data_IF_796616528244
#
_entry.id   IF_796616528244
#
_cell.length_a   1.000
_cell.length_b   1.000
_cell.length_c   1.000
_cell.angle_alpha   90.00
_cell.angle_beta   90.00
_cell.angle_gamma   90.00
#
_symmetry.space_group_name_H-M   'P 1'
#
loop_
_entity.id
_entity.type
_entity.pdbx_description
1 polymer ?
#
# COMPACT_ATOMS: atom_id res chain seq x y z
N UNK A 1 52.12 -20.55 -10.99
CA UNK A 1 50.89 -20.97 -11.65
C UNK A 1 49.51 -19.67 -11.64
N UNK A 2 48.91 -19.28 -12.56
CA UNK A 2 48.64 -18.05 -12.54
C UNK A 2 46.80 -18.88 -12.33
N UNK A 3 46.68 -17.80 -11.42
CA UNK A 3 45.04 -17.99 -11.20
C UNK A 3 44.12 -17.20 -12.18
N UNK A 4 43.22 -17.76 -12.24
CA UNK A 4 41.96 -17.37 -13.48
C UNK A 4 41.65 -16.31 -13.19
N UNK A 5 41.42 -15.77 -14.18
CA UNK A 5 40.41 -14.25 -13.89
C UNK A 5 39.14 -14.24 -12.95
N UNK A 6 38.54 -15.73 -13.37
CA UNK A 6 37.60 -15.65 -12.51
C UNK A 6 37.26 -15.51 -10.96
N UNK A 7 38.67 -16.54 -10.48
CA UNK A 7 39.06 -16.88 -9.51
C UNK A 7 39.22 -15.24 -8.82
N UNK A 8 39.89 -14.36 -9.16
CA UNK A 8 40.02 -13.24 -8.61
C UNK A 8 39.29 -11.97 -8.89
N UNK A 9 38.62 -12.47 -9.88
CA UNK A 9 37.26 -11.74 -9.88
C UNK A 9 36.32 -11.66 -8.64
N UNK A 10 36.23 -13.25 -8.52
CA UNK A 10 35.33 -13.26 -7.34
C UNK A 10 35.76 -12.82 -5.95
N UNK A 11 37.15 -13.40 -5.65
CA UNK A 11 37.61 -12.69 -4.51
C UNK A 11 37.68 -11.02 -4.17
N UNK A 12 37.72 -10.11 -4.98
CA UNK A 12 37.14 -9.13 -4.95
C UNK A 12 36.38 -8.91 -4.75
N UNK A 13 35.02 -9.34 -5.33
CA UNK A 13 33.59 -9.28 -5.05
C UNK A 13 33.72 -9.60 -3.78
N UNK A 14 34.06 -10.68 -2.74
CA UNK A 14 33.69 -10.95 -1.56
C UNK A 14 34.27 -10.20 -0.49
N UNK A 15 35.66 -9.36 -0.70
CA UNK A 15 36.27 -7.95 -0.21
C UNK A 15 35.21 -6.94 -0.16
N UNK A 16 34.20 -6.74 -1.12
CA UNK A 16 33.49 -5.27 -1.16
C UNK A 16 32.15 -5.74 0.02
N UNK A 17 31.78 -7.33 0.08
CA UNK A 17 30.85 -7.24 1.19
C UNK A 17 30.89 -7.15 2.53
N UNK A 18 29.58 -6.64 3.10
CA UNK A 18 29.81 -5.63 4.38
C UNK A 18 30.36 -7.26 5.01
N UNK A 19 30.54 -7.18 6.33
CA UNK A 19 31.01 -8.34 7.56
C UNK A 19 30.14 -8.61 8.14
N UNK A 20 28.98 -7.83 8.47
CA UNK A 20 27.61 -7.93 9.09
C UNK A 20 26.67 -7.81 7.82
N UNK A 21 26.01 -9.23 8.14
CA UNK A 21 24.55 -9.34 6.90
C UNK A 21 23.82 -9.41 8.15
N UNK A 22 22.61 -9.14 8.05
CA UNK A 22 21.20 -8.93 8.32
C UNK A 22 20.65 -10.27 7.81
N UNK A 23 19.91 -10.94 8.72
CA UNK A 23 18.79 -12.48 8.23
C UNK A 23 18.03 -11.59 7.49
N UNK A 24 17.66 -12.37 6.66
CA UNK A 24 17.07 -12.29 5.04
C UNK A 24 15.07 -12.74 5.42
N UNK A 25 15.56 -13.69 6.30
CA UNK A 25 13.50 -14.67 6.35
C UNK A 25 13.29 -15.45 5.45
N UNK A 26 14.23 -15.03 4.42
CA UNK A 26 13.35 -15.87 3.12
C UNK A 26 13.17 -17.64 3.21
N UNK A 27 13.42 -17.88 4.27
CA UNK A 27 12.98 -19.38 4.65
C UNK A 27 11.69 -19.35 5.87
N UNK A 28 11.36 -18.64 6.45
CA UNK A 28 10.71 -18.49 7.86
C UNK A 28 8.90 -18.35 7.04
N UNK A 29 7.99 -19.20 8.11
CA UNK A 29 6.72 -19.59 7.17
C UNK A 29 6.67 -18.29 7.14
N UNK A 30 5.19 -17.61 6.90
CA UNK A 30 4.63 -16.54 6.58
C UNK A 30 3.81 -16.83 7.78
N UNK A 31 3.25 -17.66 8.07
CA UNK A 31 1.85 -18.66 9.40
C UNK A 31 3.14 -17.92 10.90
N UNK A 32 4.77 -17.85 11.10
CA UNK A 32 4.99 -17.60 12.13
C UNK A 32 5.55 -16.07 11.66
N UNK A 33 5.70 -15.28 10.62
CA UNK A 33 6.69 -13.95 10.52
C UNK A 33 5.90 -12.90 11.36
N UNK A 34 4.38 -12.93 12.05
CA UNK A 34 3.62 -11.44 12.81
C UNK A 34 4.35 -11.89 14.20
N UNK A 35 4.45 -13.38 14.73
CA UNK A 35 4.62 -13.54 15.82
C UNK A 35 6.19 -13.46 16.14
N UNK A 36 6.91 -12.93 15.59
CA UNK A 36 8.63 -12.77 15.88
C UNK A 36 8.29 -11.75 16.71
N UNK A 37 9.04 -11.31 17.87
CA UNK A 37 8.99 -9.97 18.57
C UNK A 37 10.33 -9.94 18.86
N UNK A 38 11.01 -8.20 18.92
CA UNK A 38 11.98 -8.00 19.76
C UNK A 38 13.14 -7.18 18.50
N UNK A 39 13.59 -6.64 19.48
CA UNK A 39 14.72 -5.93 18.46
C UNK A 39 15.44 -6.18 17.25
N UNK A 40 16.02 -7.50 17.70
CA UNK A 40 16.83 -8.23 16.35
C UNK A 40 15.63 -8.23 15.30
N UNK A 41 14.53 -8.11 15.42
CA UNK A 41 13.55 -8.16 14.38
C UNK A 41 12.88 -6.83 13.80
N UNK A 42 12.36 -5.93 14.76
CA UNK A 42 12.26 -5.05 14.54
C UNK A 42 12.70 -3.69 14.21
N UNK A 43 14.49 -4.00 14.00
CA UNK A 43 15.37 -2.72 13.68
C UNK A 43 16.28 -3.65 12.06
N UNK A 44 15.22 -4.82 11.72
CA UNK A 44 15.92 -5.75 10.90
C UNK A 44 14.71 -4.91 9.45
N UNK A 45 15.02 -4.28 8.37
CA UNK A 45 14.61 -3.94 7.56
C UNK A 45 14.01 -5.30 6.24
N UNK A 46 14.70 -5.97 6.26
CA UNK A 46 14.59 -7.53 6.07
C UNK A 46 13.02 -8.32 6.32
N UNK A 47 13.24 -8.15 7.61
CA UNK A 47 11.83 -8.33 8.57
C UNK A 47 10.61 -8.24 7.78
N UNK A 48 10.59 -6.91 7.48
CA UNK A 48 9.64 -5.83 7.31
C UNK A 48 9.56 -6.03 5.85
N UNK A 49 10.19 -6.18 5.17
CA UNK A 49 10.31 -6.55 3.81
C UNK A 49 9.64 -7.88 3.52
N UNK A 50 9.43 -8.75 4.57
CA UNK A 50 9.73 -10.21 4.42
C UNK A 50 8.00 -10.24 5.11
N UNK A 51 7.81 -9.71 5.91
CA UNK A 51 6.15 -8.65 6.66
C UNK A 51 5.35 -8.33 5.79
N UNK A 52 5.57 -7.85 4.88
CA UNK A 52 4.85 -7.03 3.72
C UNK A 52 4.92 -7.99 2.50
N UNK A 53 5.78 -9.08 2.31
CA UNK A 53 5.46 -9.98 1.65
C UNK A 53 4.44 -11.29 1.76
N UNK A 54 4.26 -11.45 3.01
CA UNK A 54 3.73 -12.57 3.76
C UNK A 54 2.43 -12.07 3.50
N UNK A 55 1.95 -10.59 3.94
CA UNK A 55 0.66 -9.87 4.23
C UNK A 55 0.07 -10.09 3.03
N UNK A 56 0.92 -9.66 2.38
CA UNK A 56 0.27 -9.39 0.39
C UNK A 56 -0.24 -11.03 -0.24
N UNK A 57 0.18 -11.94 0.44
CA UNK A 57 -0.34 -13.53 0.21
C UNK A 57 -1.61 -13.74 0.82
N UNK A 58 -2.00 -12.69 1.77
CA UNK A 58 -3.74 -13.46 2.44
C UNK A 58 -4.75 -12.57 1.93
N UNK A 59 -5.69 -13.66 1.84
CA UNK A 59 -7.27 -12.82 1.48
C UNK A 59 -7.53 -12.00 2.25
N UNK A 60 -8.64 -10.87 1.61
CA UNK A 60 -8.64 -9.25 2.88
C UNK A 60 -9.18 -9.99 3.50
N UNK A 61 -10.05 -10.80 4.04
CA UNK A 61 -10.46 -10.85 5.47
C UNK A 61 -9.34 -11.42 6.49
N UNK A 62 -8.94 -12.55 5.82
CA UNK A 62 -7.98 -13.06 7.40
C UNK A 62 -6.92 -11.86 7.23
N UNK A 63 -6.62 -10.46 6.35
CA UNK A 63 -5.79 -9.83 6.85
C UNK A 63 -6.28 -8.51 7.43
N UNK A 64 -7.70 -8.62 7.71
CA UNK A 64 -8.48 -7.75 8.27
C UNK A 64 -8.35 -8.42 9.93
N UNK A 65 -8.37 -10.09 9.80
CA UNK A 65 -8.28 -10.55 10.83
C UNK A 65 -7.33 -10.56 11.88
N UNK A 66 -6.13 -10.62 11.22
CA UNK A 66 -4.70 -10.40 11.62
C UNK A 66 -4.36 -9.56 12.34
N UNK A 67 -4.87 -8.29 11.28
CA UNK A 67 -4.91 -6.91 11.66
C UNK A 67 -5.42 -6.58 13.04
N UNK A 68 -6.61 -7.60 13.37
CA UNK A 68 -7.19 -6.76 14.63
C UNK A 68 -6.57 -7.49 16.09
N UNK A 69 -5.61 -8.15 15.72
CA UNK A 69 -4.55 -8.92 17.05
C UNK A 69 -3.27 -7.95 17.34
N UNK A 70 -3.12 -6.59 16.89
CA UNK A 70 -1.99 -6.09 16.77
C UNK A 70 -2.69 -4.33 17.30
N UNK A 71 -2.77 -4.03 18.52
CA UNK A 71 -3.14 -2.79 19.02
C UNK A 71 -1.80 -1.38 17.92
N UNK A 72 -2.39 -0.35 18.19
CA UNK A 72 -1.98 0.49 17.43
C UNK A 72 -1.37 1.53 18.56
N UNK A 73 -0.73 1.09 19.46
CA UNK A 73 -0.17 1.93 20.11
C UNK A 73 1.20 2.15 20.27
N UNK A 74 2.10 1.14 19.98
CA UNK A 74 3.73 1.26 19.59
C UNK A 74 3.66 1.29 17.95
N UNK A 75 4.97 1.67 17.73
CA UNK A 75 5.16 1.84 16.19
C UNK A 75 5.65 0.93 15.45
N UNK A 76 5.73 -0.49 16.42
CA UNK A 76 6.01 -2.00 15.64
C UNK A 76 4.77 -2.32 15.53
N UNK A 77 3.68 -2.41 15.96
CA UNK A 77 2.30 -2.83 16.29
C UNK A 77 1.30 -2.24 15.44
N UNK A 78 1.68 -0.88 15.58
CA UNK A 78 1.08 -0.26 14.68
C UNK A 78 1.48 -0.52 13.21
N UNK A 79 2.84 -0.41 12.76
CA UNK A 79 3.15 -1.14 11.30
C UNK A 79 2.80 -2.08 10.80
N UNK A 80 2.90 -3.47 11.87
CA UNK A 80 2.82 -4.38 11.77
C UNK A 80 0.78 -5.00 10.98
N UNK A 81 0.27 -3.61 11.94
CA UNK A 81 -1.11 -3.60 11.29
C UNK A 81 -1.65 -3.26 10.05
N UNK A 82 -0.75 -1.62 10.04
CA UNK A 82 -1.11 -1.27 8.94
C UNK A 82 0.18 -1.77 7.41
N UNK A 83 0.57 -2.67 7.50
CA UNK A 83 1.37 -3.18 6.48
C UNK A 83 0.15 -4.55 5.98
N UNK A 84 -0.70 -5.65 7.22
CA UNK A 84 -1.60 -6.22 7.25
C UNK A 84 -3.06 -5.48 6.51
N UNK A 85 -3.45 -4.74 6.83
CA UNK A 85 -4.85 -3.77 6.82
C UNK A 85 -4.23 -3.28 5.17
N UNK A 86 -3.32 -2.68 4.78
CA UNK A 86 -2.59 -2.33 3.18
C UNK A 86 -3.12 -3.19 2.13
N UNK A 87 -2.84 -4.70 2.69
CA UNK A 87 -3.01 -5.57 1.66
C UNK A 87 -4.62 -6.03 1.58
N UNK A 88 -5.56 -5.43 2.59
CA UNK A 88 -6.96 -5.74 2.67
C UNK A 88 -7.06 -4.83 1.64
N UNK A 89 -8.93 -5.24 1.27
CA UNK A 89 -9.77 -3.86 0.54
C UNK A 89 -10.17 -3.05 1.40
N UNK A 90 -9.03 -1.81 2.17
CA UNK A 90 -9.85 -0.94 2.67
C UNK A 90 -10.57 0.13 2.58
N UNK A 91 -11.08 0.81 3.16
CA UNK A 91 -11.76 2.33 2.33
C UNK A 91 -10.99 3.38 2.17
N UNK A 92 -10.59 4.32 1.44
CA UNK A 92 -10.03 5.55 1.30
C UNK A 92 -9.50 6.40 3.15
N UNK A 93 -10.43 6.30 3.68
CA UNK A 93 -10.85 6.58 5.29
C UNK A 93 -10.14 5.48 5.73
N UNK A 94 -10.13 4.69 6.02
CA UNK A 94 -9.23 3.83 6.33
C UNK A 94 -7.86 3.59 6.13
N UNK A 95 -7.24 3.73 5.36
CA UNK A 95 -6.26 3.83 4.80
C UNK A 95 -5.78 5.38 5.27
N UNK A 96 -6.27 6.86 5.42
CA UNK A 96 -6.06 8.06 5.77
C UNK A 96 -5.84 7.56 7.42
N UNK A 97 -6.51 7.09 8.13
CA UNK A 97 -6.66 7.01 9.53
C UNK A 97 -5.12 6.28 9.76
N UNK A 98 -5.03 5.11 8.65
CA UNK A 98 -3.47 4.15 9.12
C UNK A 98 -2.27 5.24 8.70
N UNK A 99 -2.49 5.69 8.07
CA UNK A 99 -1.33 7.00 7.25
C UNK A 99 -0.99 7.90 8.65
N UNK A 100 -2.25 8.98 9.20
CA UNK A 100 -2.11 9.46 10.42
C UNK A 100 -1.50 8.69 11.49
N UNK A 101 -2.48 7.91 11.77
CA UNK A 101 -1.77 7.07 12.90
C UNK A 101 0.00 6.59 13.19
N UNK A 102 0.40 6.09 12.09
CA UNK A 102 2.08 5.73 11.90
C UNK A 102 2.26 7.09 11.56
N UNK A 103 2.06 8.24 11.26
CA UNK A 103 2.84 9.34 11.48
C UNK A 103 3.09 9.94 12.81
N UNK A 104 2.05 9.89 13.84
CA UNK A 104 2.35 10.01 14.73
C UNK A 104 3.32 9.08 15.44
N UNK A 105 3.73 8.02 15.60
CA UNK A 105 4.50 6.93 15.74
C UNK A 105 5.85 6.71 15.02
N UNK A 106 6.02 7.80 14.04
CA UNK A 106 7.00 7.43 13.09
C UNK A 106 8.35 8.16 13.18
N UNK A 107 8.33 9.14 14.28
CA UNK A 107 9.85 9.53 14.41
C UNK A 107 10.30 8.54 15.43
N UNK A 108 9.79 7.22 15.97
CA UNK A 108 9.90 6.48 17.23
C UNK A 108 10.86 4.92 16.17
N UNK A 109 10.52 5.36 14.81
CA UNK A 109 11.22 4.13 13.93
C UNK A 109 12.52 3.99 14.00
N UNK A 110 13.38 3.41 14.19
CA UNK A 110 14.83 3.18 14.07
C UNK A 110 15.41 3.53 12.64
N UNK A 111 16.76 4.16 12.48
CA UNK A 111 17.31 4.15 11.11
C UNK A 111 17.27 3.32 10.21
N UNK A 112 17.70 1.82 10.46
CA UNK A 112 17.49 1.00 9.24
C UNK A 112 16.46 0.69 8.91
N UNK A 113 15.09 1.34 9.63
CA UNK A 113 13.97 0.40 9.31
C UNK A 113 13.28 1.91 8.64
N UNK A 114 13.77 2.89 8.95
CA UNK A 114 12.91 4.34 8.43
C UNK A 114 13.01 4.52 6.40
N UNK A 115 13.81 4.24 6.24
CA UNK A 115 13.89 3.94 4.36
C UNK A 115 13.17 3.02 3.72
N UNK A 116 12.81 1.83 4.21
CA UNK A 116 11.64 1.07 3.84
C UNK A 116 10.08 1.42 4.34
N UNK A 117 10.09 2.04 5.52
CA UNK A 117 9.10 2.51 5.75
C UNK A 117 8.37 3.36 5.18
N UNK A 118 9.32 4.80 4.51
CA UNK A 118 9.59 5.92 4.11
C UNK A 118 8.61 5.25 2.74
N UNK A 119 9.29 4.39 1.62
CA UNK A 119 9.10 3.58 0.85
C UNK A 119 7.53 3.30 0.45
N UNK A 120 7.20 2.49 2.14
CA UNK A 120 5.74 2.03 2.20
C UNK A 120 4.62 2.75 2.26
N UNK A 121 5.05 3.99 3.49
CA UNK A 121 4.08 5.43 3.48
C UNK A 121 3.99 5.90 1.88
N UNK A 122 4.38 6.34 1.05
CA UNK A 122 5.01 7.03 -0.11
C UNK A 122 3.73 6.07 -1.09
N UNK A 123 3.90 5.10 -0.91
CA UNK A 123 2.88 4.38 -1.49
C UNK A 123 1.33 4.34 -1.09
N UNK A 124 1.43 3.84 0.56
CA UNK A 124 -0.06 4.08 0.62
C UNK A 124 -0.39 5.60 0.37
N UNK A 125 0.17 6.44 0.44
CA UNK A 125 -0.17 7.99 0.08
C UNK A 125 -0.29 8.01 -1.58
N UNK A 126 0.24 7.27 -2.28
CA UNK A 126 -0.20 7.37 -4.24
C UNK A 126 -1.39 6.56 -4.23
N UNK A 127 -1.84 5.50 -3.19
CA UNK A 127 -3.01 4.84 -3.41
C UNK A 127 -4.04 5.58 -2.64
N UNK A 128 -4.26 6.19 -2.02
CA UNK A 128 -5.01 7.34 -1.12
C UNK A 128 -5.40 8.37 -2.27
N UNK A 129 -4.19 9.24 -2.64
CA UNK A 129 -4.41 10.01 -3.90
C UNK A 129 -5.55 9.43 -5.03
N UNK A 130 -4.80 8.32 -5.16
CA UNK A 130 -5.62 7.89 -6.67
C UNK A 130 -6.54 6.90 -6.73
N UNK A 131 -7.42 7.09 -5.24
CA UNK A 131 -8.72 6.75 -4.88
C UNK A 131 -9.71 7.79 -5.12
N UNK A 132 -9.16 8.73 -4.37
CA UNK A 132 -9.71 10.20 -3.97
C UNK A 132 -9.86 10.77 -5.91
N UNK A 133 -8.66 10.92 -6.52
CA UNK A 133 -9.22 11.10 -7.66
C UNK A 133 -10.38 10.42 -8.62
N UNK A 134 -10.12 8.99 -7.95
CA UNK A 134 -11.04 7.97 -8.97
C UNK A 134 -12.64 8.61 -8.54
N UNK A 135 -12.87 9.20 -7.19
CA UNK A 135 -13.82 9.47 -6.45
C UNK A 135 -14.32 10.60 -7.33
N UNK A 136 -13.54 11.48 -7.85
CA UNK A 136 -13.45 13.02 -8.26
C UNK A 136 -14.21 12.45 -9.89
N UNK A 137 -13.85 11.84 -10.23
CA UNK A 137 -13.88 11.63 -11.63
C UNK A 137 -15.12 10.80 -11.77
N UNK A 138 -15.47 9.63 -10.70
CA UNK A 138 -16.68 9.69 -10.78
C UNK A 138 -17.78 10.48 -10.50
N UNK A 139 -17.57 10.96 -10.00
CA UNK A 139 -18.84 12.34 -9.23
C UNK A 139 -18.83 13.82 -10.65
N UNK A 140 -17.72 13.67 -11.48
CA UNK A 140 -17.78 14.46 -12.38
C UNK A 140 -18.68 13.69 -13.81
N UNK A 141 -18.37 12.82 -14.23
CA UNK A 141 -18.99 11.87 -14.54
C UNK A 141 -20.04 11.61 -14.64
N UNK A 142 -21.08 11.46 -13.37
CA UNK A 142 -22.42 11.68 -12.65
C UNK A 142 -23.07 13.00 -13.09
N UNK A 143 -22.27 13.69 -12.67
CA UNK A 143 -23.07 15.23 -13.11
C UNK A 143 -22.94 15.37 -14.78
N UNK A 144 -21.95 15.02 -15.79
CA UNK A 144 -22.02 15.05 -17.00
C UNK A 144 -23.35 14.59 -17.88
N UNK A 145 -23.33 13.04 -16.50
CA UNK A 145 -24.44 12.17 -17.40
C UNK A 145 -26.09 13.03 -17.40
N UNK A 146 -26.16 13.40 -16.09
CA UNK A 146 -27.00 13.95 -15.41
C UNK A 146 -27.28 15.27 -16.22
N UNK A 147 -26.60 16.45 -16.62
CA UNK A 147 -26.71 17.16 -17.80
C UNK A 147 -26.99 16.90 -19.41
N UNK A 148 -26.37 15.67 -19.66
CA UNK A 148 -26.63 15.52 -20.80
C UNK A 148 -28.45 14.96 -20.95
N UNK A 149 -28.70 14.08 -19.61
CA UNK A 149 -30.21 13.66 -19.53
C UNK A 149 -31.11 14.84 -19.79
N UNK A 150 -31.00 15.95 -18.94
CA UNK A 150 -31.99 17.04 -19.38
C UNK A 150 -31.66 17.91 -20.43
N UNK A 151 -30.62 17.68 -21.19
CA UNK A 151 -30.38 18.57 -22.35
C UNK A 151 -31.20 17.59 -23.32
N UNK A 152 -31.16 15.69 -23.67
CA UNK A 152 -32.20 15.07 -23.94
C UNK A 152 -33.72 15.27 -24.11
N UNK A 153 -34.09 15.78 -22.69
CA UNK A 153 -35.33 15.84 -22.46
C UNK A 153 -36.06 17.00 -22.86
N UNK A 154 -34.90 18.18 -23.11
CA UNK A 154 -35.53 19.56 -23.50
C UNK A 154 -35.52 19.54 -24.81
N UNK A 155 -34.57 18.86 -25.38
CA UNK A 155 -34.65 18.58 -27.10
C UNK A 155 -35.81 17.71 -27.31
N UNK A 156 -36.21 17.04 -26.63
CA UNK A 156 -37.27 15.97 -26.69
C UNK A 156 -38.56 16.85 -27.30
N UNK A 157 -38.68 17.66 -25.76
CA UNK A 157 -40.12 18.72 -25.67
C UNK A 157 -40.26 19.49 -26.62
N UNK A 158 -39.01 20.36 -27.26
CA UNK A 158 -38.71 21.18 -28.26
C UNK A 158 -38.95 20.40 -29.50
N UNK A 159 -38.84 19.30 -29.97
CA UNK A 159 -39.40 18.46 -31.67
C UNK A 159 -41.02 18.52 -30.92
N UNK A 160 -41.35 17.72 -29.52
CA UNK A 160 -42.76 17.62 -29.67
C UNK A 160 -43.67 18.39 -29.82
N UNK A 161 -43.12 19.70 -30.00
CA UNK A 161 -44.26 20.97 -29.60
C UNK A 161 -43.48 21.63 -31.10
N UNK A 162 -42.46 21.43 -31.76
CA UNK A 162 -42.52 21.30 -33.72
C UNK A 162 -43.58 20.54 -34.09
N UNK A 163 -43.37 19.29 -33.32
CA UNK A 163 -44.72 18.23 -34.05
C UNK A 163 -45.92 19.11 -34.44
N UNK A 164 -46.34 19.50 -33.14
CA UNK A 164 -47.73 19.28 -32.42
C UNK A 164 -48.35 20.91 -33.79
N UNK A 165 -47.10 22.04 -33.67
CA UNK A 165 -47.17 23.06 -34.62
C UNK A 165 -47.30 22.60 -35.61
N UNK A 166 -46.36 21.92 -36.46
CA UNK A 166 -46.65 21.68 -37.82
C UNK A 166 -47.84 20.95 -38.22
N UNK A 167 -48.58 20.02 -37.81
CA UNK A 167 -49.85 19.47 -37.51
C UNK A 167 -50.71 20.30 -37.50
N UNK A 168 -50.89 21.19 -37.37
CA UNK A 168 -51.88 22.39 -37.68
C UNK A 168 -51.84 22.82 -38.97
#
# INVERSE_FOLDING_TARGET
>A
VSQTPEHAVHEQFEEQLPEHQLADFLLTDCGNICSLTGQAFDTNPLFWLRSMDCAGRLAPAEARAEARVWPDDTWQDAFKRGILLSSAKITPLERRENITRLDVLSPQIPAPVRPLYQLWRDGQTSQLQLAEERGRYGKLQQSTDAELDTLRQQQQFLRDQLDTTTRK
#
